data_IF_587926378151
#
_entry.id   IF_587926378151
#
_cell.length_a   1.000
_cell.length_b   1.000
_cell.length_c   1.000
_cell.angle_alpha   90.00
_cell.angle_beta   90.00
_cell.angle_gamma   90.00
#
_symmetry.space_group_name_H-M   'P 1'
#
loop_
_entity.id
_entity.type
_entity.pdbx_description
1 polymer ?
#
# COMPACT_ATOMS: atom_id res chain seq x y z
N UNK A 1 18.88 -64.10 59.70
CA UNK A 1 19.13 -62.80 59.59
C UNK A 1 19.99 -62.03 58.45
N UNK A 2 20.26 -60.90 58.50
CA UNK A 2 20.52 -60.00 56.90
C UNK A 2 19.73 -60.35 55.98
N UNK A 3 18.76 -59.11 55.45
CA UNK A 3 19.21 -57.77 55.25
C UNK A 3 19.10 -57.15 54.19
N UNK A 4 18.01 -56.51 53.53
CA UNK A 4 18.30 -55.25 52.72
C UNK A 4 18.28 -56.03 51.14
N UNK A 5 17.16 -55.38 49.97
CA UNK A 5 16.49 -54.29 49.96
C UNK A 5 15.93 -54.36 48.57
N UNK A 6 14.88 -53.82 48.47
CA UNK A 6 14.49 -52.54 47.50
C UNK A 6 14.00 -52.83 45.71
N UNK A 7 12.98 -52.47 45.28
CA UNK A 7 12.80 -51.31 44.83
C UNK A 7 11.42 -51.74 44.29
N UNK A 8 9.88 -50.58 43.80
CA UNK A 8 9.51 -50.80 43.03
C UNK A 8 10.09 -49.82 41.86
N UNK A 9 9.52 -50.44 40.94
CA UNK A 9 9.26 -48.95 39.64
C UNK A 9 8.02 -49.37 38.92
N UNK A 10 6.99 -48.44 39.61
CA UNK A 10 5.84 -47.56 38.45
C UNK A 10 6.09 -46.96 37.50
N UNK A 11 6.49 -47.29 36.47
CA UNK A 11 6.84 -46.60 34.90
C UNK A 11 5.55 -45.83 34.81
N UNK A 12 5.14 -44.78 35.26
CA UNK A 12 4.13 -43.55 35.13
C UNK A 12 4.51 -42.86 33.86
N UNK A 13 3.90 -43.27 32.79
CA UNK A 13 3.55 -42.68 31.41
C UNK A 13 3.85 -41.00 31.62
N UNK A 14 4.68 -40.07 32.07
CA UNK A 14 4.52 -38.44 31.19
C UNK A 14 4.47 -38.39 29.74
N UNK A 15 3.60 -37.72 29.22
CA UNK A 15 3.65 -37.11 27.81
C UNK A 15 4.73 -35.76 28.11
N UNK A 16 5.76 -36.10 27.71
CA UNK A 16 6.71 -35.16 27.75
C UNK A 16 5.68 -33.89 26.36
N UNK A 17 5.87 -32.80 26.82
CA UNK A 17 4.65 -31.70 26.40
C UNK A 17 5.94 -31.39 25.52
N UNK A 18 6.71 -31.66 23.81
CA UNK A 18 7.20 -30.72 23.34
C UNK A 18 7.02 -29.59 23.02
N UNK A 19 6.84 -28.46 23.59
CA UNK A 19 6.67 -27.31 23.26
C UNK A 19 7.87 -26.96 22.45
N UNK A 20 7.93 -26.19 21.37
CA UNK A 20 9.06 -26.17 20.91
C UNK A 20 8.75 -24.42 20.90
N UNK A 21 10.08 -23.84 21.45
CA UNK A 21 9.65 -22.80 21.39
C UNK A 21 10.25 -21.95 19.92
N UNK A 22 11.30 -22.06 19.09
CA UNK A 22 11.10 -21.62 17.77
C UNK A 22 10.28 -21.25 17.01
N UNK A 23 9.11 -21.99 16.95
CA UNK A 23 7.68 -21.56 16.29
C UNK A 23 7.34 -20.97 16.79
N UNK A 24 6.98 -21.03 18.01
CA UNK A 24 5.92 -19.59 18.66
C UNK A 24 6.86 -18.39 18.37
N UNK A 25 7.90 -17.67 18.19
CA UNK A 25 9.16 -16.78 18.25
C UNK A 25 8.94 -16.44 16.47
N UNK A 26 8.46 -17.35 15.80
CA UNK A 26 8.53 -16.94 14.29
C UNK A 26 7.20 -16.66 14.09
N UNK A 27 6.08 -17.09 14.38
CA UNK A 27 4.63 -17.03 14.36
C UNK A 27 4.61 -15.46 15.00
N UNK A 28 5.04 -15.53 16.42
CA UNK A 28 5.04 -14.15 17.10
C UNK A 28 5.63 -12.93 16.01
N UNK A 29 6.19 -13.08 15.58
CA UNK A 29 7.54 -12.17 14.22
C UNK A 29 6.86 -12.12 13.84
N UNK A 30 5.90 -12.84 13.15
CA UNK A 30 5.19 -12.82 11.63
C UNK A 30 3.94 -12.16 11.98
N UNK A 31 3.28 -12.22 12.87
CA UNK A 31 1.71 -12.01 13.48
C UNK A 31 1.94 -10.16 13.73
N UNK A 32 3.21 -9.92 14.38
CA UNK A 32 3.80 -8.62 14.72
C UNK A 32 3.89 -7.51 13.21
N UNK A 33 4.88 -8.29 12.28
CA UNK A 33 4.80 -7.41 11.52
C UNK A 33 3.43 -7.09 10.47
N UNK A 34 2.91 -8.36 10.29
CA UNK A 34 1.41 -8.13 9.43
C UNK A 34 0.65 -7.02 10.28
N UNK A 35 0.76 -7.24 11.38
CA UNK A 35 -0.04 -5.62 12.06
C UNK A 35 0.79 -4.55 12.16
N UNK A 36 2.03 -4.44 11.88
CA UNK A 36 2.74 -3.12 11.65
C UNK A 36 2.14 -2.68 10.25
N UNK A 37 2.58 -3.62 9.04
CA UNK A 37 2.12 -3.49 7.47
C UNK A 37 0.66 -3.01 7.54
N UNK A 38 -0.34 -3.14 8.29
CA UNK A 38 -1.60 -2.53 8.38
C UNK A 38 -1.83 -1.64 9.07
N UNK A 39 -1.12 -1.40 10.07
CA UNK A 39 -1.19 -0.29 10.74
C UNK A 39 -0.07 1.06 10.29
N UNK A 40 -0.07 0.62 9.24
CA UNK A 40 0.75 1.76 8.40
C UNK A 40 0.48 2.27 7.47
N UNK A 41 -0.66 1.89 6.84
CA UNK A 41 -1.49 1.78 5.60
C UNK A 41 -2.48 3.25 5.96
N UNK A 42 -2.14 3.74 5.04
CA UNK A 42 -3.08 5.47 4.69
C UNK A 42 -4.04 5.27 3.84
N UNK A 43 -5.03 5.45 4.01
CA UNK A 43 -6.09 6.14 2.72
C UNK A 43 -6.41 7.53 2.76
N UNK A 44 -6.14 7.57 1.07
CA UNK A 44 -5.97 9.05 0.01
C UNK A 44 -7.10 8.89 -0.17
N UNK A 45 -7.88 10.08 -0.05
CA UNK A 45 -8.71 10.36 -1.21
C UNK A 45 -8.71 12.02 -1.69
N UNK A 46 -8.81 11.94 -2.67
CA UNK A 46 -8.20 13.44 -3.43
C UNK A 46 -9.30 13.68 -3.97
N UNK A 47 -9.57 15.02 -3.81
CA UNK A 47 -10.56 15.84 -4.44
C UNK A 47 -9.99 16.96 -5.51
N UNK A 48 -10.63 16.57 -6.69
CA UNK A 48 -10.31 17.42 -7.88
C UNK A 48 -10.97 18.53 -8.38
N UNK A 49 -10.92 20.15 -9.02
CA UNK A 49 -11.59 20.85 -9.45
C UNK A 49 -11.26 21.33 -10.89
N UNK A 50 -12.02 20.96 -11.85
CA UNK A 50 -11.88 21.65 -13.48
C UNK A 50 -12.72 23.05 -13.20
N UNK A 51 -12.39 23.99 -13.61
CA UNK A 51 -13.14 25.32 -14.36
C UNK A 51 -13.39 25.60 -15.53
N UNK A 52 -14.35 25.21 -16.01
CA UNK A 52 -14.58 25.83 -17.76
C UNK A 52 -15.00 27.21 -17.66
N UNK A 53 -14.45 27.89 -18.04
CA UNK A 53 -14.77 28.95 -18.55
C UNK A 53 -16.48 29.11 -19.71
N UNK A 54 -17.45 29.76 -20.09
CA UNK A 54 -17.94 29.72 -20.09
C UNK A 54 -17.94 30.97 -21.21
N UNK A 55 -17.44 30.60 -22.34
CA UNK A 55 -16.88 31.86 -23.22
C UNK A 55 -17.82 32.27 -24.22
N UNK A 56 -19.25 31.30 -24.91
CA UNK A 56 -19.45 31.60 -25.65
C UNK A 56 -20.73 32.47 -25.74
N UNK A 57 -20.95 32.67 -24.60
CA UNK A 57 -22.44 33.49 -24.26
C UNK A 57 -22.66 34.81 -23.49
N UNK A 58 -21.51 35.94 -23.55
CA UNK A 58 -21.09 37.10 -23.26
C UNK A 58 -21.21 38.23 -23.73
N UNK A 59 -22.04 38.59 -24.39
CA UNK A 59 -22.22 39.71 -25.41
C UNK A 59 -21.82 41.25 -24.37
N UNK A 60 -20.51 41.56 -24.64
CA UNK A 60 -19.52 42.74 -24.51
C UNK A 60 -20.55 43.78 -24.66
N UNK A 61 -21.18 44.68 -23.07
CA UNK A 61 -21.17 45.57 -22.96
C UNK A 61 -20.18 46.57 -22.19
N UNK A 62 -19.81 47.57 -22.93
CA UNK A 62 -19.02 48.33 -22.06
C UNK A 62 -19.32 48.79 -20.78
N UNK A 63 -18.66 49.21 -19.57
CA UNK A 63 -18.95 50.16 -18.57
C UNK A 63 -19.60 48.70 -16.95
N UNK A 64 -19.87 47.41 -17.00
CA UNK A 64 -20.14 46.27 -16.47
C UNK A 64 -18.76 45.25 -15.82
N UNK A 65 -18.73 45.65 -14.43
CA UNK A 65 -17.84 44.27 -14.29
C UNK A 65 -18.59 42.94 -14.59
N UNK A 66 -18.12 42.14 -15.59
CA UNK A 66 -18.32 40.98 -16.33
C UNK A 66 -17.97 39.84 -15.21
N UNK A 67 -19.34 39.05 -14.87
CA UNK A 67 -19.01 37.99 -14.07
C UNK A 67 -18.69 37.11 -15.29
N UNK A 68 -17.62 37.00 -15.46
CA UNK A 68 -17.30 35.39 -16.80
C UNK A 68 -18.07 34.22 -15.80
N UNK A 69 -19.29 33.93 -16.31
CA UNK A 69 -19.89 32.17 -15.66
C UNK A 69 -19.22 31.30 -16.00
N UNK A 70 -18.78 30.68 -15.09
CA UNK A 70 -17.53 29.14 -14.77
C UNK A 70 -18.63 28.61 -14.69
N UNK A 71 -18.50 27.23 -15.32
CA UNK A 71 -18.62 25.39 -14.94
C UNK A 71 -18.10 25.24 -14.15
N UNK A 72 -18.15 24.79 -12.53
CA UNK A 72 -17.12 23.88 -12.06
C UNK A 72 -17.43 22.68 -12.11
N UNK A 73 -16.65 21.74 -12.32
CA UNK A 73 -16.29 19.90 -12.53
C UNK A 73 -16.18 19.60 -11.52
N UNK A 74 -16.62 18.68 -10.40
CA UNK A 74 -15.57 18.27 -8.97
C UNK A 74 -15.71 16.51 -8.76
N UNK A 75 -14.46 16.27 -8.99
CA UNK A 75 -14.38 14.90 -9.13
C UNK A 75 -13.75 14.06 -7.81
N UNK A 76 -13.39 13.18 -7.00
CA UNK A 76 -13.14 12.28 -6.52
C UNK A 76 -12.44 11.18 -6.63
N UNK A 77 -11.21 10.70 -6.48
CA UNK A 77 -10.45 10.22 -6.43
C UNK A 77 -9.89 9.27 -4.96
N UNK A 78 -10.00 7.90 -4.87
CA UNK A 78 -9.40 7.34 -3.91
C UNK A 78 -8.04 6.12 -4.20
N UNK A 79 -7.12 6.45 -3.43
CA UNK A 79 -6.28 5.39 -3.66
C UNK A 79 -5.35 5.22 -1.78
N UNK A 80 -4.60 4.21 -1.88
CA UNK A 80 -4.15 3.83 -0.66
C UNK A 80 -2.52 4.35 -0.65
N UNK A 81 -2.06 4.61 0.48
CA UNK A 81 -0.45 4.87 0.70
C UNK A 81 -0.01 3.93 1.78
N UNK A 82 1.29 4.37 2.10
CA UNK A 82 1.78 3.70 3.30
C UNK A 82 2.22 5.10 3.77
N UNK A 83 2.65 5.14 5.51
CA UNK A 83 3.14 6.12 6.37
C UNK A 83 4.79 5.36 6.50
N UNK A 84 5.84 6.50 5.98
CA UNK A 84 7.03 5.85 6.57
C UNK A 84 7.44 6.71 7.59
N UNK A 85 9.00 6.02 8.18
CA UNK A 85 9.86 6.39 9.19
C UNK A 85 9.97 7.47 9.12
N UNK A 86 10.02 8.96 8.65
CA UNK A 86 9.99 9.99 8.16
C UNK A 86 9.37 10.86 8.23
N UNK A 87 7.83 10.14 9.13
CA UNK A 87 6.44 10.96 9.46
C UNK A 87 6.21 11.60 7.45
N UNK A 88 6.36 10.96 6.41
CA UNK A 88 5.42 10.80 5.58
C UNK A 88 4.98 10.07 4.69
N UNK A 89 3.63 10.49 4.28
CA UNK A 89 3.01 9.10 3.73
C UNK A 89 3.30 9.22 1.57
N UNK A 90 4.04 7.63 1.54
CA UNK A 90 4.00 7.52 0.29
C UNK A 90 3.49 6.42 -0.33
N UNK A 91 3.14 7.06 -1.73
CA UNK A 91 1.99 6.43 -2.56
C UNK A 91 2.22 6.35 -4.11
N UNK A 92 1.56 6.23 -5.25
CA UNK A 92 2.30 6.26 -6.40
C UNK A 92 1.57 7.28 -6.71
N UNK A 93 3.04 7.91 -7.77
CA UNK A 93 2.81 9.19 -8.46
C UNK A 93 1.55 9.32 -9.54
N UNK A 94 0.62 8.55 -9.66
CA UNK A 94 -0.31 8.05 -10.69
C UNK A 94 -1.68 8.75 -9.44
N UNK A 95 -1.46 8.76 -8.23
CA UNK A 95 -2.45 8.98 -7.69
C UNK A 95 -2.69 10.60 -7.65
N UNK A 96 -1.78 10.98 -8.04
CA UNK A 96 -1.35 12.66 -7.65
C UNK A 96 -1.89 13.43 -9.60
N UNK A 97 -1.89 12.40 -10.14
CA UNK A 97 -1.83 12.89 -11.52
C UNK A 97 -3.36 12.74 -11.71
N UNK A 98 -4.22 13.59 -12.81
CA UNK A 98 -5.51 13.57 -13.13
C UNK A 98 -5.01 14.10 -14.64
N UNK A 99 -6.33 13.48 -15.16
CA UNK A 99 -6.18 13.94 -16.37
C UNK A 99 -6.97 15.20 -16.63
N UNK A 100 -6.32 15.94 -17.63
CA UNK A 100 -6.89 17.32 -18.87
C UNK A 100 -7.98 17.99 -17.88
N UNK A 101 -7.00 18.90 -17.67
CA UNK A 101 -8.02 20.05 -16.65
C UNK A 101 -8.33 20.12 -15.42
N UNK A 102 -8.54 19.53 -14.55
CA UNK A 102 -8.64 19.24 -13.16
C UNK A 102 -7.01 19.50 -12.48
N UNK A 103 -7.46 20.51 -11.56
CA UNK A 103 -6.78 21.13 -10.43
C UNK A 103 -7.11 20.33 -9.26
N UNK A 104 -5.84 19.86 -8.60
CA UNK A 104 -5.73 19.62 -6.89
C UNK A 104 -5.98 20.20 -5.77
N UNK A 105 -7.74 20.09 -5.25
CA UNK A 105 -7.61 21.18 -4.37
C UNK A 105 -7.37 20.64 -3.00
N UNK A 106 -7.31 19.24 -2.58
CA UNK A 106 -7.47 18.61 -1.18
C UNK A 106 -7.02 17.74 -1.10
N UNK A 107 -6.22 17.06 -0.06
CA UNK A 107 -5.92 15.84 0.35
C UNK A 107 -6.19 15.46 1.54
N UNK A 108 -7.40 14.28 1.60
CA UNK A 108 -7.99 13.82 2.88
C UNK A 108 -6.56 12.36 3.20
N UNK A 109 -5.93 12.24 4.28
CA UNK A 109 -5.20 11.53 4.66
C UNK A 109 -6.10 10.59 6.18
N UNK A 110 -6.30 9.40 5.86
CA UNK A 110 -7.10 8.55 7.34
C UNK A 110 -6.19 7.54 7.59
N UNK A 111 -6.01 7.21 8.92
CA UNK A 111 -4.89 6.63 9.39
C UNK A 111 -5.54 5.02 9.95
N UNK A 112 -5.06 4.22 10.40
CA UNK A 112 -5.39 3.14 11.03
C UNK A 112 -5.95 3.44 12.22
N UNK A 113 -5.52 4.31 12.60
CA UNK A 113 -5.46 4.95 14.40
C UNK A 113 -6.99 5.53 14.64
N UNK A 114 -8.05 5.75 13.44
CA UNK A 114 -9.11 6.19 13.30
C UNK A 114 -8.77 8.18 13.10
N UNK A 115 -7.41 8.74 12.85
CA UNK A 115 -7.37 9.90 12.74
C UNK A 115 -7.30 10.18 10.90
N UNK A 116 -7.90 11.32 10.85
CA UNK A 116 -7.81 12.08 9.77
C UNK A 116 -7.58 13.40 9.39
N UNK A 117 -6.95 13.82 8.46
CA UNK A 117 -6.49 14.80 8.12
C UNK A 117 -6.01 15.59 6.92
N UNK A 118 -6.44 17.03 6.72
CA UNK A 118 -6.58 17.37 5.22
C UNK A 118 -5.39 18.53 5.12
N UNK A 119 -4.64 18.12 3.87
CA UNK A 119 -3.37 18.67 3.54
C UNK A 119 -3.38 19.13 2.07
N UNK A 120 -2.21 19.96 1.34
CA UNK A 120 -3.16 20.73 0.20
C UNK A 120 -1.81 19.80 -0.81
N UNK A 121 -2.01 19.99 -2.06
CA UNK A 121 -0.89 20.15 -2.89
C UNK A 121 0.14 19.88 -3.19
N UNK A 122 0.51 21.21 -2.02
CA UNK A 122 1.63 21.76 -2.26
C UNK A 122 2.67 21.02 -1.01
N UNK A 123 2.41 20.47 -0.56
CA UNK A 123 2.49 19.41 0.43
C UNK A 123 3.04 18.06 0.35
N UNK A 124 3.20 17.60 -1.25
CA UNK A 124 3.23 16.96 -2.09
C UNK A 124 4.25 17.10 -2.77
N UNK A 125 5.22 16.18 -2.85
CA UNK A 125 6.58 15.87 -3.85
C UNK A 125 6.03 14.95 -4.42
N UNK A 126 6.87 14.63 -5.73
CA UNK A 126 6.45 13.30 -6.49
C UNK A 126 8.27 13.34 -6.82
N UNK A 127 8.58 12.01 -6.43
CA UNK A 127 10.50 11.85 -7.24
C UNK A 127 9.95 10.61 -8.10
N UNK A 128 10.15 10.44 -9.02
CA UNK A 128 9.79 9.37 -10.14
C UNK A 128 8.40 8.45 -9.75
N UNK A 129 8.32 7.81 -9.72
CA UNK A 129 7.08 6.87 -9.71
C UNK A 129 6.69 7.12 -8.17
N UNK A 130 6.75 7.61 -7.74
CA UNK A 130 6.64 8.04 -5.76
C UNK A 130 6.59 9.18 -5.65
N UNK A 131 5.13 9.45 -5.18
CA UNK A 131 4.70 10.84 -4.44
C UNK A 131 5.04 10.49 -3.11
N UNK A 132 5.22 11.54 -2.17
CA UNK A 132 5.28 11.72 -1.11
C UNK A 132 4.59 12.92 -0.30
N UNK A 133 4.15 12.77 0.41
CA UNK A 133 2.77 13.58 1.40
C UNK A 133 3.12 14.11 2.70
N UNK A 134 3.55 15.38 2.74
CA UNK A 134 3.85 15.75 4.34
C UNK A 134 2.92 15.58 5.21
N UNK A 135 3.21 14.76 6.68
CA UNK A 135 1.90 14.32 6.89
C UNK A 135 2.43 15.58 8.76
N UNK A 136 1.72 15.85 9.64
CA UNK A 136 1.22 16.09 10.33
C UNK A 136 1.90 15.50 11.58
N UNK A 137 2.78 15.58 12.36
CA UNK A 137 3.00 14.69 13.77
C UNK A 137 1.70 13.85 14.50
N UNK A 138 0.71 15.11 14.59
CA UNK A 138 -0.54 15.17 15.92
C UNK A 138 -1.48 13.96 15.20
N UNK A 139 -1.52 13.61 13.64
CA UNK A 139 -1.83 12.52 12.89
C UNK A 139 -1.62 11.26 12.82
N UNK A 140 -0.18 11.17 13.31
CA UNK A 140 0.56 9.49 13.37
C UNK A 140 1.05 9.49 14.86
N UNK A 141 0.75 10.06 15.87
CA UNK A 141 0.95 9.75 17.13
C UNK A 141 0.27 8.29 17.61
N UNK A 142 1.48 7.19 18.11
CA UNK A 142 1.28 6.11 18.16
C UNK A 142 1.02 5.22 16.76
N UNK A 143 1.76 5.57 16.26
CA UNK A 143 1.85 4.85 14.78
C UNK A 143 2.97 4.90 14.48
N UNK A 144 3.55 3.49 13.97
CA UNK A 144 5.04 3.10 13.75
C UNK A 144 5.05 3.27 12.01
N UNK A 145 5.60 4.22 11.73
CA UNK A 145 6.35 4.39 9.92
C UNK A 145 6.71 2.68 9.70
N UNK A 146 6.86 3.38 8.42
CA UNK A 146 7.84 1.49 7.87
C UNK A 146 9.15 2.11 7.52
N UNK A 147 10.32 1.09 7.45
CA UNK A 147 11.11 1.48 6.89
C UNK A 147 10.90 0.56 5.02
N UNK A 148 11.87 1.73 4.07
CA UNK A 148 11.63 1.56 2.54
C UNK A 148 12.99 0.75 2.66
N UNK A 149 12.41 -0.26 1.85
CA UNK A 149 13.78 -1.24 1.16
C UNK A 149 14.39 -0.48 -0.20
N UNK A 150 14.86 -0.09 -0.25
CA UNK A 150 15.66 0.66 -1.67
C UNK A 150 16.42 -0.07 -2.51
N UNK A 151 15.89 0.06 -3.84
CA UNK A 151 16.62 -0.68 -5.04
C UNK A 151 17.72 -0.05 -6.15
N UNK A 152 18.95 -0.20 -6.06
CA UNK A 152 19.44 0.46 -7.17
C UNK A 152 18.37 0.53 -8.32
N UNK A 153 18.90 1.85 -8.99
CA UNK A 153 18.43 2.11 -10.51
C UNK A 153 18.89 1.54 -11.76
N UNK A 154 17.46 0.61 -12.33
CA UNK A 154 17.92 -0.53 -13.24
C UNK A 154 17.91 -1.80 -13.17
N UNK A 155 18.18 -1.96 -11.88
CA UNK A 155 17.63 -3.39 -11.13
C UNK A 155 16.46 -3.85 -11.06
N UNK A 156 15.55 -5.40 -11.05
CA UNK A 156 14.28 -5.21 -11.17
C UNK A 156 14.50 -6.17 -9.84
N UNK A 157 12.95 -6.33 -9.01
CA UNK A 157 13.17 -6.88 -7.89
C UNK A 157 13.27 -7.87 -7.86
N UNK A 158 13.03 -9.29 -8.52
CA UNK A 158 13.75 -10.16 -8.55
C UNK A 158 14.85 -10.54 -8.85
N UNK A 159 15.67 -9.50 -9.51
CA UNK A 159 17.14 -9.59 -9.85
C UNK A 159 18.14 -9.35 -8.02
N UNK A 160 17.20 -8.14 -7.10
CA UNK A 160 17.51 -7.84 -5.61
C UNK A 160 17.38 -9.05 -5.15
N UNK A 161 16.34 -8.93 -5.14
CA UNK A 161 15.43 -9.97 -3.90
C UNK A 161 15.46 -11.97 -4.45
N UNK A 162 15.56 -12.21 -5.25
CA UNK A 162 15.31 -12.95 -5.80
C UNK A 162 14.20 -14.14 -6.31
N UNK A 163 13.63 -15.32 -6.37
CA UNK A 163 12.71 -16.02 -7.39
C UNK A 163 11.27 -16.26 -5.56
N UNK A 164 12.08 -16.20 -4.51
CA UNK A 164 10.99 -15.84 -3.20
C UNK A 164 10.14 -14.77 -3.41
N UNK A 165 10.79 -13.81 -3.79
CA UNK A 165 9.83 -12.42 -4.13
C UNK A 165 8.61 -12.24 -4.82
N UNK A 166 9.37 -12.96 -6.04
CA UNK A 166 8.25 -12.62 -7.14
C UNK A 166 6.92 -13.99 -6.85
N UNK A 167 7.35 -15.33 -6.10
CA UNK A 167 6.22 -16.25 -5.67
C UNK A 167 5.40 -15.54 -4.41
N UNK A 168 6.61 -14.68 -3.71
CA UNK A 168 5.01 -14.06 -2.96
C UNK A 168 4.65 -12.71 -3.35
N UNK A 169 5.12 -12.09 -4.30
CA UNK A 169 4.04 -11.13 -5.05
C UNK A 169 2.69 -11.78 -6.00
N UNK A 170 3.48 -12.87 -6.62
CA UNK A 170 2.09 -13.53 -7.41
C UNK A 170 1.31 -13.92 -6.11
N UNK A 171 1.57 -14.82 -4.97
CA UNK A 171 0.78 -15.04 -4.11
C UNK A 171 -0.30 -13.69 -3.31
N UNK A 172 0.42 -12.42 -3.27
CA UNK A 172 0.03 -11.65 -3.32
C UNK A 172 -1.07 -11.15 -3.90
N UNK A 173 -0.93 -10.88 -5.05
CA UNK A 173 -1.63 -10.61 -6.09
C UNK A 173 -3.13 -11.33 -6.25
N UNK A 174 -3.06 -13.08 -6.45
CA UNK A 174 -3.57 -13.94 -6.01
C UNK A 174 -4.73 -13.73 -4.84
N UNK A 175 -3.85 -13.20 -3.72
CA UNK A 175 -4.78 -13.28 -2.18
C UNK A 175 -5.50 -11.73 -2.55
N UNK A 176 -5.41 -10.56 -3.63
CA UNK A 176 -6.11 -9.65 -3.68
C UNK A 176 -6.92 -9.86 -5.02
N UNK A 177 -7.10 -11.26 -5.27
CA UNK A 177 -8.13 -11.49 -6.41
C UNK A 177 -7.86 -11.14 -7.82
N UNK A 178 -6.76 -10.88 -7.99
CA UNK A 178 -5.92 -10.43 -9.28
C UNK A 178 -5.93 -11.53 -10.01
N UNK A 179 -6.74 -12.28 -10.99
CA UNK A 179 -7.06 -13.51 -11.51
C UNK A 179 -7.43 -13.03 -12.71
N UNK A 180 -7.35 -13.82 -13.84
CA UNK A 180 -7.83 -14.04 -15.08
C UNK A 180 -9.49 -14.15 -15.08
N UNK A 181 -10.43 -13.15 -15.94
CA UNK A 181 -11.87 -13.19 -16.01
C UNK A 181 -12.41 -14.42 -15.81
N UNK A 182 -12.01 -15.84 -16.64
CA UNK A 182 -12.54 -16.89 -16.37
C UNK A 182 -12.23 -17.80 -15.06
N UNK A 183 -11.10 -17.43 -14.22
CA UNK A 183 -10.99 -17.86 -12.80
C UNK A 183 -11.87 -16.96 -11.73
N UNK A 184 -11.91 -15.52 -11.98
CA UNK A 184 -12.55 -14.79 -11.09
C UNK A 184 -14.03 -15.04 -11.19
N UNK A 185 -14.97 -15.21 -12.50
CA UNK A 185 -16.11 -15.70 -12.43
C UNK A 185 -16.21 -16.94 -11.82
N UNK A 186 -15.21 -18.21 -11.62
CA UNK A 186 -15.35 -19.88 -11.46
C UNK A 186 -15.18 -19.69 -9.62
N UNK A 187 -14.79 -18.54 -9.66
CA UNK A 187 -14.37 -18.13 -8.06
C UNK A 187 -15.16 -17.51 -7.29
N UNK A 188 -16.11 -16.76 -7.91
CA UNK A 188 -16.73 -15.72 -7.46
C UNK A 188 -15.70 -14.26 -6.73
N UNK A 189 -14.23 -14.02 -6.87
CA UNK A 189 -13.54 -13.90 -6.19
C UNK A 189 -13.55 -12.18 -6.81
N UNK A 190 -13.66 -10.83 -6.04
CA UNK A 190 -13.78 -9.61 -6.53
C UNK A 190 -12.42 -8.92 -6.15
N UNK A 191 -11.73 -8.35 -7.21
CA UNK A 191 -10.34 -7.74 -7.10
C UNK A 191 -10.41 -6.62 -5.74
N UNK A 192 -9.59 -7.07 -4.69
CA UNK A 192 -9.38 -6.00 -3.69
C UNK A 192 -8.49 -5.30 -3.44
N UNK A 193 -7.72 -5.46 -4.56
CA UNK A 193 -6.18 -4.49 -4.76
C UNK A 193 -6.82 -2.96 -5.28
N UNK A 194 -6.09 -1.60 -4.50
CA UNK A 194 -6.12 -0.77 -4.48
C UNK A 194 -5.02 -0.04 -5.20
N UNK A 195 -5.11 1.03 -5.97
CA UNK A 195 -3.87 1.49 -6.50
C UNK A 195 -3.55 2.41 -5.27
N UNK A 196 -1.66 3.05 -4.95
CA UNK A 196 -0.98 2.86 -3.99
C UNK A 196 -1.00 1.77 -2.44
N UNK A 197 -1.32 1.33 -3.25
CA UNK A 197 -1.19 -0.19 -2.14
C UNK A 197 0.24 -0.59 -2.10
N UNK A 198 0.68 -1.09 -0.81
CA UNK A 198 2.32 -1.13 -0.41
C UNK A 198 2.14 -2.63 -0.33
N UNK A 199 3.11 -3.04 -1.08
CA UNK A 199 3.92 -4.39 -1.24
C UNK A 199 5.43 -4.33 -0.09
N UNK A 200 4.95 -5.35 0.74
CA UNK A 200 5.98 -5.45 1.70
C UNK A 200 6.53 -6.61 1.36
N UNK A 201 7.96 -6.44 1.57
CA UNK A 201 8.86 -7.94 1.78
C UNK A 201 9.68 -7.86 2.90
N UNK A 202 9.84 -8.86 3.56
CA UNK A 202 10.53 -9.11 4.68
C UNK A 202 10.74 -7.93 5.99
N UNK A 203 9.22 -7.29 6.31
CA UNK A 203 9.01 -6.59 7.25
C UNK A 203 9.66 -4.64 6.49
N UNK A 204 10.09 -4.46 5.09
CA UNK A 204 10.22 -3.42 4.66
C UNK A 204 8.82 -3.12 3.38
N UNK A 205 9.01 -1.64 2.93
CA UNK A 205 7.89 -1.45 1.83
C UNK A 205 9.00 -1.63 0.88
N UNK A 206 8.54 -1.90 -0.50
CA UNK A 206 9.76 -2.08 -1.04
C UNK A 206 9.24 -1.83 -2.93
N UNK A 207 7.37 -1.74 -2.66
CA UNK A 207 7.03 -0.77 -3.76
C UNK A 207 5.91 -0.28 -3.42
N UNK A 208 5.08 0.32 -3.85
CA UNK A 208 3.40 0.24 -4.09
C UNK A 208 2.91 0.22 -5.52
N UNK A 209 1.77 -0.04 -5.56
CA UNK A 209 1.02 -0.66 -6.85
C UNK A 209 0.43 0.87 -7.66
N UNK A 210 1.37 1.12 -8.50
CA UNK A 210 1.01 2.17 -9.69
C UNK A 210 -0.48 2.35 -10.40
N UNK A 211 -0.96 1.12 -10.57
CA UNK A 211 -1.60 0.40 -11.63
C UNK A 211 -2.37 -1.05 -11.40
N UNK A 212 -3.40 -1.11 -10.72
CA UNK A 212 -4.19 -2.75 -10.25
C UNK A 212 -3.86 -3.78 -11.44
N UNK A 213 -3.68 -4.45 -11.91
CA UNK A 213 -3.43 -5.07 -12.85
C UNK A 213 -5.02 -5.93 -12.70
N UNK A 214 -5.63 -6.00 -14.50
CA UNK A 214 -6.90 -6.67 -14.14
C UNK A 214 -6.71 -8.32 -14.65
N UNK A 215 -5.60 -8.62 -14.95
CA UNK A 215 -4.88 -10.24 -14.58
C UNK A 215 -3.90 -10.26 -14.46
N UNK A 216 -3.24 -11.66 -13.79
CA UNK A 216 -1.58 -12.11 -13.42
C UNK A 216 -1.00 -11.07 -14.58
N UNK A 217 0.20 -10.32 -14.21
CA UNK A 217 1.12 -9.56 -14.72
C UNK A 217 2.23 -10.76 -15.41
N UNK A 218 2.46 -11.76 -16.32
CA UNK A 218 3.11 -12.66 -16.82
C UNK A 218 3.93 -11.52 -17.78
N UNK A 219 5.53 -11.88 -17.86
CA UNK A 219 6.35 -11.45 -19.29
C UNK A 219 6.17 -12.48 -20.12
N UNK A 220 6.77 -11.94 -21.31
CA UNK A 220 6.91 -12.91 -21.80
C UNK A 220 7.82 -14.72 -22.03
N UNK A 221 8.96 -14.13 -20.92
CA UNK A 221 9.55 -15.16 -20.31
C UNK A 221 9.09 -15.93 -19.38
N UNK A 222 8.08 -15.61 -18.97
CA UNK A 222 6.83 -16.54 -17.16
C UNK A 222 7.91 -16.07 -16.16
N UNK A 223 8.46 -14.81 -16.23
CA UNK A 223 8.83 -13.83 -15.10
C UNK A 223 7.46 -12.87 -14.41
N UNK A 224 7.04 -12.58 -13.17
CA UNK A 224 6.16 -11.44 -13.09
C UNK A 224 6.54 -10.24 -13.72
N UNK A 225 5.99 -9.44 -14.39
CA UNK A 225 6.26 -8.35 -14.93
C UNK A 225 6.21 -6.77 -14.02
N UNK A 226 7.24 -6.53 -13.43
CA UNK A 226 7.00 -4.97 -12.77
C UNK A 226 6.72 -3.89 -12.52
N UNK A 227 6.32 -3.95 -13.87
CA UNK A 227 5.53 -2.58 -14.68
C UNK A 227 4.49 -1.73 -14.16
N UNK A 228 3.91 -3.00 -13.27
CA UNK A 228 2.39 -1.99 -12.56
C UNK A 228 2.66 -1.22 -11.09
N UNK A 229 4.79 -2.05 -10.20
CA UNK A 229 4.70 -1.26 -9.50
C UNK A 229 5.42 0.11 -9.56
N UNK A 230 5.20 1.24 -8.75
CA UNK A 230 6.66 2.02 -8.51
C UNK A 230 7.25 1.42 -7.36
N UNK A 231 8.53 1.19 -7.10
CA UNK A 231 9.29 1.10 -6.89
C UNK A 231 10.62 1.96 -6.45
N UNK A 232 10.63 1.57 -4.59
CA UNK A 232 11.82 3.12 -4.24
C UNK A 232 12.71 3.21 -4.93
N UNK A 233 13.35 3.56 -5.46
CA UNK A 233 14.68 3.82 -5.87
C UNK A 233 15.69 4.30 -5.38
N UNK A 234 17.01 4.46 -5.36
CA UNK A 234 18.15 5.05 -4.89
C UNK A 234 18.54 6.23 -6.02
#
# INVERSE_FOLDING_TARGET
MKKIAVLLLILSLAPAAFCIPSVRTQVERTISRASLAKGARVELKFEWKKQEYLERHVRFRPGRKIRVPYQAEHKTTQCVGVLLNNARVATASSCLKESSGFKLQKITLTFSNGKSGKTSARKASVNGDIAQIAVDPALTVGLIGMEVAEVADGRSLQDVYGKEFASALQNFLLSRGVLSPRAARLTGRKVTLQRGEPFFWKGKVVAVFNRVPRRLPVSLFGQISEDFLSVFRK
#
